data_IF_220297949261
#
_entry.id   IF_220297949261
#
_cell.length_a   1.000
_cell.length_b   1.000
_cell.length_c   1.000
_cell.angle_alpha   90.00
_cell.angle_beta   90.00
_cell.angle_gamma   90.00
#
_symmetry.space_group_name_H-M   'P 1'
#
loop_
_entity.id
_entity.type
_entity.pdbx_description
1 polymer ?
#
# COMPACT_ATOMS: atom_id res chain seq x y z
N UNK A 1 -6.13 -19.78 -9.79
CA UNK A 1 -7.56 -19.65 -10.23
C UNK A 1 -8.53 -20.03 -10.02
N UNK A 2 -8.64 -21.56 -11.00
CA UNK A 2 -9.48 -22.46 -10.91
C UNK A 2 -9.68 -23.08 -9.63
N UNK A 3 -8.75 -23.68 -8.58
CA UNK A 3 -8.50 -23.93 -7.78
C UNK A 3 -9.15 -23.21 -6.55
N UNK A 4 -9.01 -22.07 -6.44
CA UNK A 4 -9.16 -20.80 -5.17
C UNK A 4 -11.20 -21.00 -5.08
N UNK A 5 -11.77 -20.53 -6.41
CA UNK A 5 -12.93 -20.35 -6.96
C UNK A 5 -13.69 -21.74 -6.88
N UNK A 6 -12.90 -22.99 -6.94
CA UNK A 6 -13.60 -24.17 -6.16
C UNK A 6 -13.57 -23.99 -4.88
N UNK A 7 -12.62 -23.92 -3.87
CA UNK A 7 -12.79 -23.45 -2.41
C UNK A 7 -14.24 -22.59 -2.42
N UNK A 8 -13.56 -20.84 -2.47
CA UNK A 8 -14.84 -20.33 -2.71
C UNK A 8 -16.09 -20.78 -2.70
N UNK A 9 -16.52 -21.39 -4.04
CA UNK A 9 -17.69 -22.24 -3.94
C UNK A 9 -18.28 -23.47 -3.14
N UNK A 10 -17.29 -23.94 -2.95
CA UNK A 10 -17.51 -24.96 -1.66
C UNK A 10 -17.74 -24.74 -0.07
N UNK A 11 -16.87 -23.57 0.28
CA UNK A 11 -17.34 -22.84 1.34
C UNK A 11 -18.62 -22.12 1.48
N UNK A 12 -18.87 -21.58 0.70
CA UNK A 12 -20.05 -20.65 -0.22
C UNK A 12 -19.85 -19.58 0.74
N UNK A 13 -18.54 -19.20 0.06
CA UNK A 13 -18.04 -17.50 -0.46
C UNK A 13 -18.53 -17.04 -1.26
N UNK A 14 -19.51 -15.99 -0.87
CA UNK A 14 -19.66 -15.57 -2.10
C UNK A 14 -18.43 -13.84 -2.61
N UNK A 15 -17.39 -14.08 -3.28
CA UNK A 15 -16.42 -13.43 -3.60
C UNK A 15 -16.60 -12.86 -5.34
N UNK A 16 -16.16 -11.64 -5.58
CA UNK A 16 -16.42 -11.39 -7.08
C UNK A 16 -14.95 -11.70 -7.44
N UNK A 17 -14.89 -11.93 -9.00
CA UNK A 17 -13.87 -12.64 -9.44
C UNK A 17 -12.91 -12.07 -9.35
N UNK A 18 -13.11 -10.17 -9.59
CA UNK A 18 -11.39 -9.82 -9.37
C UNK A 18 -11.21 -9.52 -8.05
N UNK A 19 -12.12 -9.85 -6.72
CA UNK A 19 -11.55 -10.09 -5.61
C UNK A 19 -10.72 -11.00 -5.24
N UNK A 20 -11.36 -12.23 -5.93
CA UNK A 20 -10.51 -13.42 -6.37
C UNK A 20 -8.96 -13.47 -6.35
N UNK A 21 -8.81 -12.50 -7.71
CA UNK A 21 -7.72 -12.72 -8.48
C UNK A 21 -6.76 -12.11 -7.16
N UNK A 22 -6.84 -10.62 -6.97
CA UNK A 22 -6.66 -10.04 -5.73
C UNK A 22 -5.77 -11.11 -4.66
N UNK A 23 -6.90 -11.58 -3.89
CA UNK A 23 -6.41 -12.81 -3.37
C UNK A 23 -5.55 -13.81 -3.53
N UNK A 24 -5.60 -14.50 -4.76
CA UNK A 24 -4.71 -15.08 -5.17
C UNK A 24 -3.48 -14.95 -5.64
N UNK A 25 -3.66 -13.81 -6.38
CA UNK A 25 -2.28 -12.67 -6.40
C UNK A 25 -1.24 -12.24 -4.73
N UNK A 26 -2.16 -12.34 -3.84
CA UNK A 26 -1.59 -12.28 -2.34
C UNK A 26 -1.00 -12.75 -1.61
N UNK A 27 -1.44 -14.23 -2.22
CA UNK A 27 -0.61 -15.84 -1.75
C UNK A 27 0.39 -15.52 -2.12
N UNK A 28 1.21 -14.96 -2.66
CA UNK A 28 2.70 -15.10 -2.93
C UNK A 28 3.08 -16.05 -3.62
N UNK A 29 2.36 -16.74 -4.48
CA UNK A 29 2.86 -17.86 -5.45
C UNK A 29 2.41 -19.15 -5.06
N UNK A 30 1.89 -19.19 -3.51
CA UNK A 30 1.59 -20.31 -3.36
C UNK A 30 -0.22 -20.68 -3.14
N UNK A 31 -0.86 -21.86 -3.29
CA UNK A 31 -1.77 -21.92 -3.08
C UNK A 31 -2.33 -21.92 -1.48
N UNK A 32 -1.59 -22.27 -1.22
CA UNK A 32 -1.91 -22.54 0.94
C UNK A 32 -2.04 -21.17 1.26
N UNK A 33 -1.02 -20.38 0.71
CA UNK A 33 -1.06 -19.01 1.19
C UNK A 33 -2.60 -18.08 1.08
N UNK A 34 -2.40 -18.01 -0.45
CA UNK A 34 -3.88 -17.62 -0.89
C UNK A 34 -5.56 -18.86 -0.33
N UNK A 35 -5.20 -19.21 -0.11
CA UNK A 35 -5.92 -20.35 0.38
C UNK A 35 -6.73 -19.47 2.06
N UNK A 36 -5.28 -19.86 3.18
CA UNK A 36 -5.18 -18.94 4.15
C UNK A 36 -5.78 -17.75 4.52
N UNK A 37 -5.32 -16.77 3.01
CA UNK A 37 -6.18 -15.70 3.28
C UNK A 37 -7.56 -15.35 2.58
N UNK A 38 -7.90 -16.26 1.89
CA UNK A 38 -9.20 -16.71 1.72
C UNK A 38 -10.07 -16.54 2.79
N UNK A 39 -9.54 -17.87 3.75
CA UNK A 39 -10.25 -18.56 4.98
C UNK A 39 -10.45 -17.00 6.34
N UNK A 40 -9.03 -16.20 6.09
CA UNK A 40 -9.23 -14.99 6.52
C UNK A 40 -10.21 -14.05 6.46
N UNK A 41 -10.23 -13.93 5.56
CA UNK A 41 -10.77 -13.12 4.92
C UNK A 41 -12.80 -13.21 4.71
N UNK A 42 -13.29 -14.39 4.67
CA UNK A 42 -14.33 -15.15 4.65
C UNK A 42 -14.78 -14.88 6.77
N UNK A 43 -13.69 -15.32 6.85
CA UNK A 43 -13.76 -14.70 8.43
C UNK A 43 -14.46 -13.24 8.69
N UNK A 44 -13.99 -12.32 8.29
CA UNK A 44 -13.97 -11.05 8.74
C UNK A 44 -15.05 -10.58 7.76
N UNK A 45 -15.23 -11.25 6.80
CA UNK A 45 -16.76 -10.37 6.13
C UNK A 45 -17.86 -11.30 7.00
N UNK A 46 -18.25 -10.22 7.49
CA UNK A 46 -19.39 -10.69 9.00
C UNK A 46 -20.89 -11.62 8.29
N UNK A 47 -21.37 -12.05 9.09
CA UNK A 47 -22.22 -13.12 8.86
C UNK A 47 -22.95 -12.49 8.71
N UNK A 48 -24.09 -12.49 7.95
CA UNK A 48 -25.67 -11.76 7.70
C UNK A 48 -26.57 -12.66 8.26
N UNK A 49 -27.42 -12.22 8.70
CA UNK A 49 -28.58 -12.41 9.78
C UNK A 49 -29.30 -14.07 8.97
N UNK A 50 -28.73 -14.51 7.96
CA UNK A 50 -29.39 -15.35 7.38
C UNK A 50 -28.90 -17.02 7.20
N UNK A 51 -27.01 -16.58 7.99
CA UNK A 51 -26.05 -17.72 8.01
C UNK A 51 -24.96 -17.48 6.85
N UNK A 52 -25.14 -16.50 5.89
CA UNK A 52 -24.19 -16.32 4.48
C UNK A 52 -23.30 -15.30 4.89
N UNK A 53 -21.87 -15.14 4.34
CA UNK A 53 -20.51 -14.38 4.51
C UNK A 53 -21.53 -13.47 3.20
N UNK A 54 -21.48 -11.91 3.72
CA UNK A 54 -21.68 -10.83 3.27
C UNK A 54 -20.58 -11.06 1.80
N UNK A 55 -21.11 -10.58 0.82
CA UNK A 55 -20.22 -10.46 -0.94
C UNK A 55 -18.84 -9.95 -0.35
N UNK A 56 -18.02 -10.46 -0.60
CA UNK A 56 -16.53 -10.04 -0.89
C UNK A 56 -16.33 -9.45 -1.87
N UNK A 57 -16.84 -7.88 -2.36
CA UNK A 57 -16.65 -7.06 -3.56
C UNK A 57 -15.00 -6.85 -3.35
N UNK A 58 -14.40 -6.26 -4.66
CA UNK A 58 -12.88 -5.74 -4.82
C UNK A 58 -12.42 -4.70 -3.43
N UNK A 59 -13.36 -4.01 -2.85
CA UNK A 59 -12.55 -2.83 -2.00
C UNK A 59 -12.39 -3.62 -0.42
N UNK A 60 -13.43 -4.64 -0.49
CA UNK A 60 -13.76 -5.67 0.56
C UNK A 60 -11.86 -6.03 0.60
N UNK A 61 -11.78 -6.92 -0.95
CA UNK A 61 -10.70 -7.66 -0.62
C UNK A 61 -8.88 -6.96 -0.60
N UNK A 62 -9.16 -6.14 -1.62
CA UNK A 62 -7.97 -4.96 -1.18
C UNK A 62 -7.86 -3.85 0.18
N UNK A 63 -8.97 -4.11 1.02
CA UNK A 63 -8.98 -3.44 2.71
C UNK A 63 -8.11 -4.31 3.15
N UNK A 64 -8.32 -6.13 3.18
CA UNK A 64 -8.31 -6.92 3.95
C UNK A 64 -7.06 -7.76 3.35
N UNK A 65 -6.24 -7.50 2.33
CA UNK A 65 -5.19 -7.34 1.78
C UNK A 65 -4.28 -6.46 1.64
N UNK A 66 -4.45 -5.69 2.53
CA UNK A 66 -4.02 -4.21 3.24
C UNK A 66 -3.15 -3.27 1.94
N UNK A 67 -3.84 -3.77 0.21
CA UNK A 67 -3.95 -2.75 -0.74
C UNK A 67 -4.13 -1.22 -0.87
N UNK A 68 -5.29 -1.00 0.02
CA UNK A 68 -5.70 0.43 0.02
C UNK A 68 -4.85 1.11 0.56
N UNK A 69 -3.85 1.10 1.72
CA UNK A 69 -2.72 1.46 2.40
C UNK A 69 -2.05 1.60 1.19
N UNK A 70 -1.41 0.00 0.79
CA UNK A 70 -0.35 0.59 -0.29
C UNK A 70 -0.75 1.43 -1.66
N UNK A 71 -1.87 1.79 -2.20
CA UNK A 71 -2.62 2.39 -3.13
C UNK A 71 -2.29 4.25 -1.83
N UNK A 72 -2.55 4.48 -1.15
CA UNK A 72 -2.33 5.32 -0.18
C UNK A 72 -0.76 6.57 -0.78
N UNK A 73 -0.19 5.15 -0.65
CA UNK A 73 1.18 5.38 -0.28
C UNK A 73 1.68 5.74 -1.25
N UNK A 74 1.07 5.00 -2.81
CA UNK A 74 2.06 4.91 -4.16
C UNK A 74 1.55 6.53 -4.65
N UNK A 75 0.13 6.68 -4.12
CA UNK A 75 -0.11 8.60 -4.71
C UNK A 75 0.29 9.04 -4.10
N UNK A 76 0.94 9.07 -2.82
CA UNK A 76 1.61 10.31 -2.39
C UNK A 76 3.46 10.38 -2.28
N UNK A 77 3.67 8.58 -2.68
CA UNK A 77 5.23 8.88 -3.31
C UNK A 77 5.16 9.20 -4.49
N UNK A 78 4.20 9.47 -5.59
CA UNK A 78 4.21 10.10 -6.87
C UNK A 78 4.13 11.82 -6.62
N UNK A 79 3.13 12.34 -5.50
CA UNK A 79 3.39 13.87 -5.15
C UNK A 79 4.62 14.04 -5.24
N UNK A 80 5.57 13.43 -3.99
CA UNK A 80 6.58 13.25 -3.36
C UNK A 80 7.53 13.81 -4.71
N UNK A 81 7.94 12.64 -5.95
CA UNK A 81 8.96 12.40 -6.45
C UNK A 81 8.80 13.11 -7.52
N UNK A 82 7.42 13.60 -7.76
CA UNK A 82 7.03 14.78 -8.52
C UNK A 82 7.81 16.02 -8.00
N UNK A 83 7.64 16.39 -7.24
CA UNK A 83 7.92 17.71 -6.21
C UNK A 83 6.81 18.29 -6.27
N UNK A 84 5.54 17.67 -6.58
CA UNK A 84 4.45 18.67 -6.74
C UNK A 84 3.97 18.62 -5.19
N UNK A 85 4.42 20.53 -4.26
CA UNK A 85 4.39 20.54 -2.80
C UNK A 85 2.77 20.76 -2.37
N UNK A 86 2.13 21.72 -3.75
CA UNK A 86 0.60 21.52 -3.12
C UNK A 86 -0.28 20.20 -3.38
N UNK A 87 -0.02 19.36 -4.45
CA UNK A 87 -0.94 18.23 -4.15
C UNK A 87 -0.40 17.13 -2.99
N UNK A 88 0.65 17.32 -2.61
CA UNK A 88 1.19 16.35 -1.30
C UNK A 88 0.70 16.87 -0.26
N UNK A 89 1.06 18.54 0.41
CA UNK A 89 0.09 18.76 0.96
C UNK A 89 -1.97 18.77 1.18
N UNK A 90 -2.13 19.20 0.23
CA UNK A 90 -3.68 18.89 -0.15
C UNK A 90 -3.96 17.69 -0.13
N UNK A 91 -3.39 16.54 -0.38
CA UNK A 91 -3.18 14.98 -0.48
C UNK A 91 -3.17 14.67 1.21
N UNK A 92 -2.15 15.32 2.10
CA UNK A 92 -1.96 14.72 3.36
C UNK A 92 -2.79 15.32 4.55
N UNK A 93 -4.10 16.08 4.08
CA UNK A 93 -5.04 16.49 4.67
C UNK A 93 -6.19 15.87 4.38
N UNK A 94 -6.88 15.18 3.52
CA UNK A 94 -7.50 14.65 2.96
C UNK A 94 -7.26 13.12 4.36
N UNK A 95 -6.00 12.77 3.99
CA UNK A 95 -5.70 11.54 4.72
C UNK A 95 -5.95 11.74 6.12
N UNK A 96 -5.72 12.70 6.21
CA UNK A 96 -5.75 13.50 7.92
C UNK A 96 -7.12 13.36 8.32
N UNK A 97 -8.03 14.09 7.62
CA UNK A 97 -9.55 14.26 7.81
C UNK A 97 -9.92 12.85 7.34
N UNK A 98 -10.07 12.00 6.76
CA UNK A 98 -9.81 10.33 6.76
C UNK A 98 -10.20 9.61 8.08
N UNK A 99 -8.93 10.22 9.18
CA UNK A 99 -9.13 9.70 10.19
C UNK A 99 -7.78 8.34 10.28
N UNK A 100 -6.80 8.45 8.64
CA UNK A 100 -6.00 7.24 8.74
C UNK A 100 -4.41 7.71 9.93
N UNK A 101 -4.13 6.69 10.09
CA UNK A 101 -2.85 7.03 11.17
C UNK A 101 -1.94 7.14 10.31
N UNK A 102 -1.60 8.22 10.32
CA UNK A 102 -0.65 9.54 9.43
C UNK A 102 1.23 8.60 9.77
N UNK A 103 1.00 8.44 11.33
CA UNK A 103 2.40 7.50 11.87
C UNK A 103 2.76 6.28 10.95
N UNK A 104 1.80 5.47 10.92
CA UNK A 104 1.74 4.09 9.73
C UNK A 104 1.98 4.56 8.15
N UNK A 105 0.96 5.52 8.13
CA UNK A 105 1.36 5.81 6.42
C UNK A 105 3.15 6.24 6.13
N UNK A 106 3.47 7.16 6.84
CA UNK A 106 4.78 7.66 6.94
C UNK A 106 5.80 6.39 7.05
N UNK A 107 5.55 5.68 7.75
CA UNK A 107 6.50 4.63 7.70
C UNK A 107 6.27 3.42 6.13
N UNK A 108 5.25 3.61 5.98
CA UNK A 108 5.18 2.41 4.61
C UNK A 108 5.50 3.40 3.59
N UNK A 109 5.49 4.63 3.52
CA UNK A 109 5.99 5.73 1.97
C UNK A 109 7.61 5.46 2.41
N UNK A 110 8.29 5.46 3.84
CA UNK A 110 9.80 5.18 3.82
C UNK A 110 9.98 4.17 2.80
N UNK A 111 9.22 2.69 3.67
CA UNK A 111 9.67 1.95 2.49
C UNK A 111 9.58 1.84 1.12
N UNK A 112 8.45 1.85 0.78
CA UNK A 112 8.24 2.22 -0.56
C UNK A 112 9.15 3.28 -1.43
N UNK A 113 9.54 4.23 -0.88
CA UNK A 113 10.56 5.60 -1.30
C UNK A 113 11.87 4.63 -1.47
N UNK A 114 12.21 3.92 -0.32
CA UNK A 114 13.38 3.06 -0.27
C UNK A 114 13.44 1.85 -1.74
N UNK A 115 12.29 1.70 -1.94
CA UNK A 115 12.03 0.15 -3.00
C UNK A 115 12.22 1.03 -4.03
N UNK A 116 11.75 2.55 -4.24
CA UNK A 116 11.78 2.99 -5.20
C UNK A 116 13.57 3.21 -5.53
N UNK A 117 14.12 3.62 -4.95
CA UNK A 117 15.62 4.03 -4.66
C UNK A 117 16.29 2.80 -5.14
N UNK A 118 15.59 2.04 -4.08
CA UNK A 118 16.98 0.58 -5.03
C UNK A 118 16.21 -0.09 -6.26
N UNK A 119 15.05 0.03 -7.05
CA UNK A 119 15.44 -0.35 -8.60
C UNK A 119 15.92 1.15 -9.36
N UNK A 120 16.06 2.41 -9.28
CA UNK A 120 16.46 3.15 -9.88
C UNK A 120 17.85 3.05 -9.69
N UNK A 121 18.24 2.54 -8.27
CA UNK A 121 20.22 2.29 -8.20
C UNK A 121 20.23 1.25 -9.36
N UNK A 122 19.64 0.12 -9.29
CA UNK A 122 19.49 -1.58 -9.73
C UNK A 122 18.34 -2.18 -9.88
N UNK A 123 17.99 -1.87 -11.17
CA UNK A 123 16.89 -2.75 -11.80
C UNK A 123 16.84 -3.89 -11.66
N UNK A 124 18.37 -5.17 -11.54
CA UNK A 124 17.88 -6.44 -11.40
C UNK A 124 17.57 -6.64 -9.92
N UNK A 125 17.25 -5.53 -8.82
CA UNK A 125 16.20 -6.01 -7.26
C UNK A 125 15.16 -5.88 -8.28
N UNK A 126 14.33 -6.05 -9.24
CA UNK A 126 12.91 -6.51 -9.68
C UNK A 126 12.27 -8.01 -8.76
N UNK A 127 13.23 -8.92 -8.63
CA UNK A 127 12.77 -10.55 -8.23
C UNK A 127 12.06 -10.06 -7.12
N UNK A 128 13.18 -9.21 -6.25
CA UNK A 128 12.92 -8.64 -4.75
C UNK A 128 11.76 -9.08 -4.11
N UNK A 129 11.42 -7.91 -5.07
CA UNK A 129 9.73 -6.70 -4.58
C UNK A 129 8.58 -7.81 -4.98
N UNK A 130 9.09 -9.09 -5.95
CA UNK A 130 8.02 -9.73 -6.78
C UNK A 130 7.17 -10.79 -5.74
N UNK A 131 7.76 -10.53 -4.65
CA UNK A 131 7.25 -11.79 -3.64
C UNK A 131 6.33 -11.19 -3.03
N UNK A 132 6.20 -9.37 -2.81
CA UNK A 132 5.49 -8.85 -2.34
C UNK A 132 4.74 -7.88 -3.03
N UNK A 133 4.81 -7.63 -3.98
CA UNK A 133 3.75 -6.62 -4.71
C UNK A 133 3.63 -7.42 -6.32
N UNK A 134 2.39 -7.20 -6.42
CA UNK A 134 1.87 -7.58 -7.96
C UNK A 134 2.74 -6.92 -9.15
N UNK A 135 2.11 -7.87 -10.61
CA UNK A 135 2.77 -7.17 -11.71
C UNK A 135 2.28 -5.73 -12.28
N UNK A 136 0.97 -5.37 -11.38
CA UNK A 136 0.75 -3.89 -11.45
C UNK A 136 1.58 -2.80 -11.05
N UNK A 137 1.65 -2.98 -9.27
CA UNK A 137 2.29 -2.51 -8.47
C UNK A 137 4.12 -2.20 -8.56
N UNK A 138 4.23 -3.21 -9.40
CA UNK A 138 5.72 -3.63 -10.09
C UNK A 138 5.85 -2.26 -11.26
N UNK A 139 5.16 -2.60 -12.10
CA UNK A 139 5.02 -1.94 -13.08
C UNK A 139 5.08 0.14 -12.36
N UNK A 140 4.16 0.35 -11.74
CA UNK A 140 3.71 1.63 -11.15
C UNK A 140 5.37 1.81 -10.16
N UNK A 141 6.12 1.45 -9.32
CA UNK A 141 7.33 1.46 -9.22
C UNK A 141 7.90 1.49 -9.44
N UNK A 142 8.20 1.10 -11.32
CA UNK A 142 9.42 1.17 -11.91
C UNK A 142 9.14 2.68 -11.90
N UNK A 143 8.05 2.71 -13.07
CA UNK A 143 7.89 4.42 -13.35
C UNK A 143 7.90 5.34 -12.64
N UNK A 144 8.15 4.90 -11.45
CA UNK A 144 8.49 5.93 -10.23
C UNK A 144 9.93 6.03 -10.57
N UNK A 145 10.42 4.99 -10.52
CA UNK A 145 12.15 4.62 -9.79
C UNK A 145 12.53 6.01 -11.04
N UNK A 146 12.28 5.50 -12.70
CA UNK A 146 12.45 6.29 -13.46
C UNK A 146 12.69 7.61 -13.51
N UNK A 147 11.61 8.28 -13.11
CA UNK A 147 11.46 9.90 -12.37
C UNK A 147 12.48 9.96 -11.60
N UNK A 148 12.56 8.96 -10.44
CA UNK A 148 13.11 9.39 -9.14
C UNK A 148 14.53 9.80 -9.29
N UNK A 149 15.05 11.23 -8.77
CA UNK A 149 16.60 11.72 -8.96
C UNK A 149 17.54 10.80 -7.51
N UNK A 150 18.21 10.33 -7.61
CA UNK A 150 18.53 9.79 -6.70
C UNK A 150 19.10 10.44 -4.88
N UNK A 151 19.98 11.44 -5.52
CA UNK A 151 20.22 12.40 -4.16
C UNK A 151 19.11 12.69 -3.70
N UNK A 152 18.42 13.35 -4.24
CA UNK A 152 16.61 13.94 -3.91
C UNK A 152 16.78 13.10 -3.23
N UNK A 153 15.93 11.94 -3.28
CA UNK A 153 15.28 10.55 -3.01
C UNK A 153 16.09 10.78 -1.56
N UNK A 154 17.30 10.05 -1.79
CA UNK A 154 18.10 9.64 -0.68
C UNK A 154 18.00 10.84 0.61
N UNK A 155 17.85 12.13 0.04
CA UNK A 155 17.38 13.20 0.82
C UNK A 155 16.03 12.71 1.63
N UNK A 156 15.45 12.90 1.21
CA UNK A 156 13.52 12.37 1.16
C UNK A 156 13.68 12.18 2.68
N UNK A 157 14.43 10.36 1.93
CA UNK A 157 14.13 9.53 2.79
C UNK A 157 14.58 9.38 4.15
N UNK A 158 15.90 10.30 4.19
CA UNK A 158 16.61 10.92 5.66
C UNK A 158 15.94 11.79 6.35
N UNK A 159 14.89 12.26 5.99
CA UNK A 159 14.15 13.66 6.41
C UNK A 159 12.46 12.93 6.59
N UNK A 160 12.49 12.14 5.85
CA UNK A 160 11.25 11.42 6.44
C UNK A 160 11.35 10.41 7.66
N UNK A 161 12.38 9.57 7.66
CA UNK A 161 12.98 9.05 9.16
C UNK A 161 12.38 9.89 10.17
N UNK A 162 13.78 11.09 10.09
CA UNK A 162 13.51 12.22 11.01
C UNK A 162 12.02 12.54 11.09
N UNK A 163 11.70 13.09 10.32
CA UNK A 163 9.95 13.24 10.60
C UNK A 163 8.98 12.01 11.48
N UNK A 164 9.23 10.87 10.91
CA UNK A 164 8.55 9.57 11.46
C UNK A 164 9.15 9.58 12.79
N UNK A 165 10.00 10.01 13.25
CA UNK A 165 10.66 9.61 14.85
C UNK A 165 10.44 11.10 15.72
N UNK A 166 10.13 12.41 14.80
CA UNK A 166 9.36 13.40 15.83
C UNK A 166 7.54 13.13 15.91
N UNK A 167 7.52 12.75 14.53
CA UNK A 167 5.77 12.13 15.09
C UNK A 167 5.30 11.31 15.99
N UNK A 168 5.96 10.62 16.63
CA UNK A 168 6.07 9.10 17.55
C UNK A 168 5.72 10.14 18.92
N UNK A 169 6.81 11.47 19.12
CA UNK A 169 6.87 12.16 20.72
C UNK A 169 6.14 13.40 20.43
N UNK A 170 5.34 13.86 19.13
CA UNK A 170 4.92 14.97 18.93
C UNK A 170 3.47 14.95 19.83
N UNK A 171 2.85 15.63 20.66
CA UNK A 171 1.43 16.17 20.64
C UNK A 171 0.68 16.59 19.26
N UNK A 172 1.53 16.33 18.39
CA UNK A 172 0.67 17.58 17.30
C UNK A 172 1.53 16.38 15.89
N UNK A 173 0.86 14.88 15.84
CA UNK A 173 2.07 14.35 14.41
C UNK A 173 1.80 14.96 13.42
N UNK A 174 1.11 15.68 13.08
CA UNK A 174 0.77 16.25 11.31
C UNK A 174 2.09 17.61 11.34
N UNK A 175 2.46 17.77 12.12
CA UNK A 175 2.97 19.06 11.71
C UNK A 175 4.37 18.64 11.83
N UNK A 176 5.04 17.32 12.01
CA UNK A 176 6.61 17.28 11.70
C UNK A 176 6.32 16.85 10.16
N UNK A 177 5.60 16.07 9.71
CA UNK A 177 5.22 15.48 8.56
C UNK A 177 5.24 16.71 7.57
N UNK A 178 4.29 17.84 8.24
CA UNK A 178 4.04 19.31 6.83
C UNK A 178 5.43 19.87 6.36
N UNK A 179 6.06 20.04 7.64
CA UNK A 179 7.37 20.94 7.80
C UNK A 179 8.40 19.39 7.07
N UNK A 180 8.38 19.00 7.26
CA UNK A 180 9.01 17.84 6.29
C UNK A 180 9.25 18.07 5.13
N UNK A 181 7.86 17.69 4.07
CA UNK A 181 7.19 17.80 3.42
C UNK A 181 7.47 19.14 2.61
N UNK A 182 7.41 20.84 3.24
CA UNK A 182 7.85 21.76 2.95
C UNK A 182 9.06 21.86 2.87
N UNK A 183 9.73 21.99 3.25
CA UNK A 183 11.32 21.50 3.26
C UNK A 183 12.21 20.77 1.90
N UNK A 184 11.07 20.03 1.72
CA UNK A 184 12.13 19.02 0.27
C UNK A 184 11.40 19.37 -0.91
N UNK A 185 10.35 19.96 -0.74
CA UNK A 185 9.47 20.11 -1.94
C UNK A 185 9.08 21.71 -2.59
N UNK A 186 10.02 22.59 -1.41
CA UNK A 186 9.86 23.82 -2.09
C UNK A 186 11.14 24.32 -2.85
#
# INVERSE_FOLDING_TARGET
MEKLAAIAKAEKIDIEPAALELVAAAGEGSFRDAESLLDQIASLASPTSEGGFGSINLEIAERLTGRVGLKKVEEFASLIIKNDLKGALDYLATINEEGHNLVQLVKDLIHYLRKVLSLKLNPGLESIFQSELTSDEIVKLKKLAMEADVQKTIKLIKSFIRAYSEMRYSPFAIVPLEVCIAENLS
#
